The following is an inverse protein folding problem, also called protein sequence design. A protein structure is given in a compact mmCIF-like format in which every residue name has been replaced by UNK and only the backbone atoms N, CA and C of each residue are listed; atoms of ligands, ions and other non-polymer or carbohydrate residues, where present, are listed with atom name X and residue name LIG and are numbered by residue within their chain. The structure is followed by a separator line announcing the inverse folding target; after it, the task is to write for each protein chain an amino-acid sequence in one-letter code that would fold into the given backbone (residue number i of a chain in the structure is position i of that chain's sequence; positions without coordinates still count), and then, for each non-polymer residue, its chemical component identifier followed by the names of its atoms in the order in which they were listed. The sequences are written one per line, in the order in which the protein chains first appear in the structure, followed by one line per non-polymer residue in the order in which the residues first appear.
data_IF_907391047902
#
_entry.id   IF_907391047902
#
_cell.length_a   1.000
_cell.length_b   1.000
_cell.length_c   1.000
_cell.angle_alpha   90.00
_cell.angle_beta   90.00
_cell.angle_gamma   90.00
#
_symmetry.space_group_name_H-M   'P 1'
#
loop_
_entity.id
_entity.type
_entity.pdbx_description
1 polymer ?
#
# COMPACT_ATOMS: atom_id res chain seq x y z
N UNK A 1 17.86 -12.87 5.40
CA UNK A 1 16.90 -12.25 6.19
C UNK A 1 15.84 -13.02 6.75
N UNK A 2 15.38 -12.73 8.23
CA UNK A 2 14.69 -13.56 9.07
C UNK A 2 12.99 -12.94 9.27
N UNK A 3 12.72 -12.10 8.17
CA UNK A 3 11.62 -11.55 7.78
C UNK A 3 10.57 -12.57 6.84
N UNK A 4 9.63 -12.70 7.30
CA UNK A 4 7.98 -12.89 6.29
C UNK A 4 7.98 -12.00 5.08
N UNK A 5 7.94 -12.64 3.87
CA UNK A 5 7.31 -11.29 2.85
C UNK A 5 6.09 -11.61 2.34
N UNK A 6 5.30 -10.95 1.59
CA UNK A 6 4.15 -11.22 1.23
C UNK A 6 4.06 -12.53 0.50
N UNK A 7 5.21 -12.65 -0.65
CA UNK A 7 5.87 -13.60 -1.50
C UNK A 7 5.91 -15.35 -0.52
N UNK A 8 5.63 -15.27 0.60
CA UNK A 8 5.99 -16.00 1.57
C UNK A 8 4.48 -16.61 1.99
N UNK A 9 3.44 -15.85 2.10
CA UNK A 9 2.51 -16.01 2.95
C UNK A 9 1.17 -16.23 1.80
N UNK A 10 0.13 -17.26 2.09
CA UNK A 10 -0.98 -17.51 1.13
C UNK A 10 -2.20 -16.59 1.80
N UNK A 11 -2.59 -15.60 1.15
CA UNK A 11 -3.24 -14.37 1.14
C UNK A 11 -4.92 -14.52 1.29
N UNK A 12 -5.07 -15.32 -0.12
CA UNK A 12 -6.85 -15.54 -0.47
C UNK A 12 -7.64 -15.63 0.27
N UNK A 13 -8.22 -15.01 0.38
CA UNK A 13 -9.78 -14.91 1.54
C UNK A 13 -9.27 -14.75 3.04
N UNK A 14 -8.79 -14.01 3.26
CA UNK A 14 -8.04 -13.45 4.42
C UNK A 14 -8.51 -12.01 4.54
N UNK A 15 -8.47 -11.76 6.14
CA UNK A 15 -8.96 -10.33 5.95
C UNK A 15 -7.26 -9.73 6.15
N UNK A 16 -6.46 -8.65 5.63
CA UNK A 16 -5.03 -8.21 6.06
C UNK A 16 -5.70 -6.81 6.18
N UNK A 17 -4.64 -6.76 7.70
CA UNK A 17 -3.78 -5.31 8.14
C UNK A 17 -2.64 -5.26 7.47
N UNK A 18 -2.44 -4.00 6.59
CA UNK A 18 -1.91 -3.65 5.99
C UNK A 18 -1.30 -1.79 6.37
N UNK A 19 0.30 -2.43 6.92
CA UNK A 19 0.40 -0.42 6.93
C UNK A 19 0.86 0.18 5.86
N UNK A 20 0.43 1.21 5.38
CA UNK A 20 0.58 1.54 4.25
C UNK A 20 1.29 3.30 4.37
N UNK A 21 2.14 4.02 2.86
CA UNK A 21 2.51 5.22 3.84
C UNK A 21 1.16 6.30 2.60
N UNK A 22 0.34 6.95 2.66
CA UNK A 22 -0.41 7.49 2.15
C UNK A 22 -0.13 8.98 2.71
N UNK A 23 1.11 9.32 2.96
CA UNK A 23 1.41 10.63 3.07
C UNK A 23 1.75 11.90 2.20
N UNK A 24 0.68 11.99 0.92
CA UNK A 24 0.87 12.39 -0.11
C UNK A 24 0.63 14.19 -0.14
N UNK A 25 1.31 14.99 -0.87
CA UNK A 25 0.54 16.50 -0.81
C UNK A 25 -0.88 16.61 -1.14
N UNK A 26 -1.65 17.25 -0.91
CA UNK A 26 -2.42 18.15 -1.01
C UNK A 26 -2.35 19.70 -1.48
N UNK A 27 -3.70 19.78 -2.29
CA UNK A 27 -3.78 21.68 -2.88
C UNK A 27 -4.42 22.27 -2.18
N UNK A 28 -5.38 23.04 -2.05
CA UNK A 28 -6.26 24.01 -0.97
C UNK A 28 -7.31 23.06 -1.19
N UNK A 29 -7.74 23.23 -2.07
CA UNK A 29 -9.42 22.14 -2.27
C UNK A 29 -8.90 20.58 -1.88
N UNK A 30 -8.36 20.28 -0.86
CA UNK A 30 -8.10 18.85 -0.65
C UNK A 30 -7.36 18.20 -1.97
N UNK A 31 -7.66 18.60 -3.07
CA UNK A 31 -7.44 17.23 -4.52
C UNK A 31 -5.76 17.41 -3.94
N UNK A 32 -5.06 15.52 -4.42
CA UNK A 32 -3.95 15.21 -4.48
C UNK A 32 -3.02 16.02 -5.52
N UNK A 33 -2.09 16.70 -5.61
CA UNK A 33 -0.91 16.75 -6.53
C UNK A 33 0.02 16.00 -6.93
N UNK A 34 0.74 15.12 -6.19
CA UNK A 34 0.95 14.12 -6.44
C UNK A 34 0.75 12.74 -5.75
N UNK A 35 0.58 11.48 -7.09
CA UNK A 35 -0.18 10.18 -5.87
C UNK A 35 1.05 8.99 -6.13
N UNK A 36 2.52 9.75 -6.69
CA UNK A 36 3.41 8.45 -6.39
C UNK A 36 3.61 7.49 -5.18
N UNK A 37 3.28 7.77 -4.08
CA UNK A 37 3.33 7.25 -2.92
C UNK A 37 2.16 6.18 -2.83
N UNK A 38 0.68 6.54 -3.62
CA UNK A 38 -0.05 5.81 -3.23
C UNK A 38 0.25 4.54 -4.70
N UNK A 39 0.64 5.11 -5.90
CA UNK A 39 0.82 4.20 -7.10
C UNK A 39 1.67 3.37 -6.73
N UNK A 40 2.94 3.20 -5.50
CA UNK A 40 3.83 2.64 -4.93
C UNK A 40 3.00 1.49 -4.18
N UNK A 41 2.15 1.53 -3.66
CA UNK A 41 1.77 0.56 -2.54
C UNK A 41 0.73 -0.08 -3.47
N UNK A 42 0.23 -0.03 -4.44
CA UNK A 42 -0.62 -0.72 -5.31
C UNK A 42 -0.43 -2.00 -5.45
N UNK A 43 1.11 -2.36 -6.19
CA UNK A 43 1.60 -4.00 -6.50
C UNK A 43 1.83 -4.57 -5.17
N UNK A 44 1.90 -3.64 -3.84
CA UNK A 44 1.60 -5.09 -2.60
C UNK A 44 0.13 -4.78 -2.24
N UNK A 45 -0.75 -4.19 -2.12
CA UNK A 45 -2.54 -4.43 -2.11
C UNK A 45 -2.84 -5.50 -3.07
N UNK A 46 -2.44 -5.39 -4.56
CA UNK A 46 -3.37 -6.17 -5.42
C UNK A 46 -2.78 -7.50 -4.73
N UNK A 47 -1.57 -8.07 -4.52
CA UNK A 47 -0.93 -9.29 -4.09
C UNK A 47 -1.16 -9.71 -2.76
N UNK A 48 -1.98 -9.39 -1.82
CA UNK A 48 -2.97 -9.87 -1.12
C UNK A 48 -4.52 -9.54 -1.40
#
# INVERSE_FOLDING_TARGET
MAKLTIDDLHLKGKNILMRVDFNVPLDENCNITDDLRIRSALPSIQKT
#
